data_IF_645628563454
#
_entry.id   IF_645628563454
#
_cell.length_a   1.000
_cell.length_b   1.000
_cell.length_c   1.000
_cell.angle_alpha   90.00
_cell.angle_beta   90.00
_cell.angle_gamma   90.00
#
_symmetry.space_group_name_H-M   'P 1'
#
loop_
_entity.id
_entity.type
_entity.pdbx_description
1 polymer ?
#
# COMPACT_ATOMS: atom_id res chain seq x y z
N UNK A 1 -9.74 -5.60 -36.96
CA UNK A 1 -8.99 -5.49 -35.75
C UNK A 1 -9.48 -4.34 -34.21
N UNK A 2 -9.88 -4.78 -33.80
CA UNK A 2 -10.89 -4.07 -32.47
C UNK A 2 -9.05 -3.25 -31.74
N UNK A 3 -8.99 -1.80 -31.80
CA UNK A 3 -8.08 -1.51 -30.99
C UNK A 3 -7.83 -1.97 -29.27
N UNK A 4 -6.77 -1.67 -28.78
CA UNK A 4 -6.86 -2.54 -27.36
C UNK A 4 -7.93 -1.35 -26.59
N UNK A 5 -9.17 -2.15 -25.80
CA UNK A 5 -9.81 -1.19 -24.79
C UNK A 5 -8.49 -1.02 -23.87
N UNK A 6 -8.51 0.23 -23.52
CA UNK A 6 -7.59 1.03 -22.33
C UNK A 6 -8.77 0.97 -21.54
N UNK A 7 -9.05 -0.04 -20.48
CA UNK A 7 -10.11 0.12 -19.44
C UNK A 7 -8.74 0.77 -18.30
N UNK A 8 -9.68 1.68 -17.53
CA UNK A 8 -8.77 2.98 -16.51
C UNK A 8 -9.65 1.93 -15.46
N UNK A 9 -8.56 0.80 -14.71
CA UNK A 9 -9.03 0.50 -13.14
C UNK A 9 -9.00 1.15 -11.79
N UNK A 10 -10.02 1.44 -11.34
CA UNK A 10 -9.59 2.04 -10.15
C UNK A 10 -8.90 1.77 -8.97
N UNK A 11 -8.45 0.04 -8.80
CA UNK A 11 -8.02 -0.69 -8.26
C UNK A 11 -6.48 -0.30 -8.16
N UNK A 12 -6.15 0.72 -9.24
CA UNK A 12 -4.51 0.56 -8.96
C UNK A 12 -4.46 1.77 -7.81
N UNK A 13 -5.39 2.81 -7.84
CA UNK A 13 -5.35 3.89 -6.59
C UNK A 13 -5.42 3.57 -5.46
N UNK A 14 -5.55 2.35 -5.22
CA UNK A 14 -6.06 1.96 -3.45
C UNK A 14 -4.81 2.37 -2.94
N UNK A 15 -3.86 1.99 -2.97
CA UNK A 15 -2.45 1.77 -2.30
C UNK A 15 -2.63 3.51 -1.36
N UNK A 16 -2.13 4.64 -2.54
CA UNK A 16 -2.20 6.04 -2.05
C UNK A 16 -3.40 6.58 -1.80
N UNK A 17 -4.88 6.18 -2.08
CA UNK A 17 -6.19 6.22 -1.52
C UNK A 17 -6.25 5.69 -0.01
N UNK A 18 -6.27 4.77 0.27
CA UNK A 18 -6.10 4.43 1.46
C UNK A 18 -5.35 5.38 2.12
N UNK A 19 -4.19 5.63 2.05
CA UNK A 19 -2.87 6.13 2.96
C UNK A 19 -3.22 7.56 3.12
N UNK A 20 -4.43 7.86 2.27
CA UNK A 20 -5.10 9.68 2.29
C UNK A 20 -6.22 9.81 3.32
N UNK A 21 -7.06 8.63 3.17
CA UNK A 21 -8.20 8.91 3.86
C UNK A 21 -8.02 8.43 5.09
N UNK A 22 -6.58 7.66 5.57
CA UNK A 22 -6.46 7.65 6.64
C UNK A 22 -5.64 8.20 7.35
N UNK A 23 -4.92 9.41 6.53
CA UNK A 23 -4.11 10.82 7.09
C UNK A 23 -5.33 11.74 7.28
N UNK A 24 -6.39 11.86 6.48
CA UNK A 24 -7.35 12.76 6.45
C UNK A 24 -8.03 12.42 7.74
N UNK A 25 -8.68 11.54 8.00
CA UNK A 25 -9.52 10.83 9.42
C UNK A 25 -8.65 10.90 10.49
N UNK A 26 -7.10 10.64 10.80
CA UNK A 26 -6.59 10.98 11.89
C UNK A 26 -6.10 12.25 12.33
N UNK A 27 -5.82 13.33 11.03
CA UNK A 27 -5.38 14.74 11.19
C UNK A 27 -6.68 15.76 11.85
N UNK A 28 -7.66 15.10 11.12
CA UNK A 28 -8.82 15.59 11.78
C UNK A 28 -9.73 15.45 13.38
N UNK A 29 -9.89 13.88 13.49
CA UNK A 29 -9.93 13.77 14.87
C UNK A 29 -8.38 13.76 16.10
N UNK A 30 -7.40 13.31 15.76
CA UNK A 30 -6.58 13.87 16.69
C UNK A 30 -6.25 15.20 16.81
N UNK A 31 -6.66 16.40 15.85
CA UNK A 31 -5.90 17.95 16.19
C UNK A 31 -6.92 17.82 16.81
N UNK A 32 -7.94 18.01 16.80
CA UNK A 32 -9.47 18.02 17.83
C UNK A 32 -9.54 17.59 18.23
N UNK A 33 -9.40 16.43 18.96
CA UNK A 33 -8.89 15.89 20.12
C UNK A 33 -7.90 16.76 21.22
N UNK A 34 -6.80 16.75 20.15
CA UNK A 34 -5.93 17.68 21.28
C UNK A 34 -6.07 19.16 21.49
N UNK A 35 -6.73 19.85 20.82
CA UNK A 35 -7.51 21.23 21.31
C UNK A 35 -8.23 21.29 21.83
N UNK A 36 -8.86 20.21 22.04
CA UNK A 36 -10.38 20.00 22.89
C UNK A 36 -9.84 20.13 24.09
N UNK A 37 -8.46 18.87 23.97
CA UNK A 37 -8.42 18.51 25.90
C UNK A 37 -7.17 19.56 26.43
N UNK A 38 -6.59 20.51 25.41
CA UNK A 38 -5.69 21.42 26.22
C UNK A 38 -6.39 22.50 26.57
N UNK A 39 -7.84 22.94 25.36
CA UNK A 39 -8.72 23.97 25.94
C UNK A 39 -9.70 23.85 27.52
N UNK A 40 -10.11 22.66 27.23
CA UNK A 40 -10.36 21.95 29.02
C UNK A 40 -9.69 21.92 30.18
N UNK A 41 -8.62 21.90 29.72
CA UNK A 41 -7.21 22.71 30.79
C UNK A 41 -7.71 23.99 31.17
N UNK A 42 -8.27 24.77 30.73
CA UNK A 42 -8.38 26.19 31.37
C UNK A 42 -6.91 27.14 30.51
N UNK A 43 -6.41 26.15 29.60
CA UNK A 43 -5.55 27.05 28.81
C UNK A 43 -5.56 28.02 28.30
N UNK A 44 -4.58 28.68 27.91
CA UNK A 44 -4.80 30.55 27.25
C UNK A 44 -5.04 29.74 25.70
N UNK A 45 -5.29 31.04 24.81
CA UNK A 45 -5.61 30.90 23.40
C UNK A 45 -4.08 30.26 23.05
N UNK A 46 -3.25 31.22 23.05
CA UNK A 46 -1.54 31.13 22.44
C UNK A 46 -1.05 29.57 22.48
N UNK A 47 -1.30 28.81 23.82
CA UNK A 47 -1.47 27.64 24.11
C UNK A 47 -2.11 26.32 23.65
N UNK A 48 -3.50 26.48 23.18
CA UNK A 48 -4.09 25.80 22.61
C UNK A 48 -3.52 26.16 20.91
N UNK A 49 -3.49 27.08 20.49
CA UNK A 49 -2.56 27.30 19.33
C UNK A 49 -0.89 26.78 19.07
N UNK A 50 -0.41 26.56 20.30
CA UNK A 50 1.33 26.10 19.98
C UNK A 50 0.82 24.41 20.24
N UNK A 51 0.11 24.05 21.10
CA UNK A 51 -0.21 22.42 21.00
C UNK A 51 -0.77 21.84 19.55
N UNK A 52 -2.01 22.59 19.03
CA UNK A 52 -2.06 22.26 18.01
C UNK A 52 -1.38 22.35 16.39
N UNK A 53 -0.73 23.07 16.58
CA UNK A 53 0.48 23.44 15.75
C UNK A 53 1.53 22.06 15.52
N UNK A 54 2.00 22.09 17.02
CA UNK A 54 2.65 20.83 17.28
C UNK A 54 2.14 19.51 17.03
N UNK A 55 0.94 19.57 17.30
CA UNK A 55 0.21 18.00 16.76
C UNK A 55 0.01 18.07 15.57
N UNK A 56 -0.01 19.27 14.61
CA UNK A 56 -0.11 18.63 13.35
C UNK A 56 1.23 18.60 12.57
N UNK A 57 2.56 19.05 13.14
CA UNK A 57 3.56 18.57 12.75
C UNK A 57 3.58 17.08 13.20
N UNK A 58 4.22 17.07 14.18
CA UNK A 58 4.25 15.54 15.08
C UNK A 58 3.35 14.48 14.75
N UNK A 59 1.93 14.36 14.13
CA UNK A 59 1.15 13.88 13.57
C UNK A 59 1.33 13.45 11.87
N UNK A 60 1.78 14.96 11.52
CA UNK A 60 2.08 14.11 10.21
C UNK A 60 3.54 13.68 9.37
N UNK A 61 4.23 14.04 10.38
CA UNK A 61 6.22 13.38 10.70
C UNK A 61 5.45 12.03 11.15
N UNK A 62 4.58 11.35 11.88
CA UNK A 62 4.80 9.77 12.38
C UNK A 62 3.87 9.44 11.35
N UNK A 63 2.61 10.11 10.92
CA UNK A 63 2.11 9.48 9.85
C UNK A 63 2.88 9.34 8.54
N UNK A 64 3.47 10.19 8.03
CA UNK A 64 5.12 9.72 6.95
C UNK A 64 5.25 8.72 6.91
N UNK A 65 6.03 8.33 8.65
CA UNK A 65 7.18 7.22 9.40
C UNK A 65 6.34 5.95 9.09
N UNK A 66 5.29 5.87 9.65
CA UNK A 66 4.20 4.89 10.25
C UNK A 66 4.38 4.26 8.55
N UNK A 67 3.94 4.89 7.90
CA UNK A 67 3.14 4.74 6.22
C UNK A 67 4.59 3.92 5.50
N UNK A 68 5.89 4.71 5.96
CA UNK A 68 6.88 4.46 5.35
C UNK A 68 7.25 3.44 5.41
N UNK A 69 7.50 2.68 6.82
CA UNK A 69 8.05 1.99 7.23
C UNK A 69 6.79 0.92 7.36
N UNK A 70 5.45 0.75 7.12
CA UNK A 70 4.85 -0.34 6.62
C UNK A 70 4.82 -0.88 5.47
N UNK A 71 4.66 0.01 4.36
CA UNK A 71 4.90 -0.57 2.90
C UNK A 71 6.52 -0.44 2.58
N UNK A 72 7.03 -0.21 3.15
CA UNK A 72 8.71 -0.70 2.88
C UNK A 72 8.86 -2.12 3.35
N UNK A 73 8.06 -2.10 4.56
CA UNK A 73 8.37 -3.74 4.99
C UNK A 73 7.43 -4.85 4.12
N UNK A 74 6.73 -3.69 3.68
CA UNK A 74 5.97 -5.09 2.49
C UNK A 74 6.56 -5.43 0.99
N UNK A 75 7.49 -4.09 0.28
CA UNK A 75 8.43 -3.83 -0.42
C UNK A 75 9.70 -5.29 0.06
N UNK A 76 10.02 -5.31 1.17
CA UNK A 76 11.10 -6.13 1.42
C UNK A 76 10.70 -7.53 0.89
N UNK A 77 9.51 -7.39 1.99
CA UNK A 77 8.96 -8.98 1.63
C UNK A 77 8.51 -9.48 0.06
N UNK A 78 8.14 -9.02 -0.45
CA UNK A 78 8.02 -9.03 -1.63
C UNK A 78 9.32 -9.16 -2.49
N UNK A 79 10.59 -8.39 -2.60
CA UNK A 79 11.85 -8.72 -2.58
C UNK A 79 12.60 -9.74 -2.35
N UNK A 80 12.33 -10.70 -0.97
CA UNK A 80 12.64 -11.43 -0.40
C UNK A 80 11.90 -12.55 -0.92
N UNK A 81 11.03 -12.89 -1.45
CA UNK A 81 10.04 -14.13 -1.98
C UNK A 81 10.34 -13.87 -3.29
N UNK A 82 10.73 -12.98 -4.03
CA UNK A 82 10.58 -13.10 -5.33
C UNK A 82 12.35 -13.72 -5.54
N UNK A 83 13.36 -13.54 -4.56
CA UNK A 83 14.68 -13.67 -4.50
C UNK A 83 14.50 -15.34 -4.19
N UNK A 84 13.57 -15.79 -2.88
CA UNK A 84 13.73 -17.37 -3.21
C UNK A 84 12.90 -17.89 -4.17
N UNK A 85 12.01 -17.10 -4.77
CA UNK A 85 11.47 -17.82 -6.25
C UNK A 85 12.46 -18.31 -7.17
N UNK A 86 12.74 -17.17 -7.08
CA UNK A 86 14.03 -17.11 -8.53
C UNK A 86 15.17 -18.21 -8.26
N UNK A 87 15.44 -18.86 -6.74
CA UNK A 87 16.16 -19.55 -6.28
C UNK A 87 15.96 -21.15 -6.84
N UNK A 88 14.26 -21.21 -6.55
CA UNK A 88 13.35 -22.15 -6.63
C UNK A 88 13.96 -22.96 -7.99
N UNK A 89 13.42 -21.89 -8.81
CA UNK A 89 13.54 -21.88 -10.14
C UNK A 89 14.48 -22.46 -10.63
N UNK A 90 15.93 -21.91 -10.61
CA UNK A 90 16.94 -22.44 -10.72
C UNK A 90 17.38 -23.86 -10.31
N UNK A 91 17.24 -24.02 -9.32
CA UNK A 91 16.96 -25.41 -8.71
C UNK A 91 16.11 -26.24 -9.19
N UNK A 92 14.89 -26.35 -9.45
CA UNK A 92 14.14 -27.47 -10.09
C UNK A 92 13.44 -26.59 -10.70
N UNK A 93 13.44 -26.61 -12.25
CA UNK A 93 12.29 -25.33 -12.93
C UNK A 93 11.39 -26.98 -13.14
N UNK A 94 11.34 -28.22 -13.19
CA UNK A 94 10.53 -29.34 -13.84
C UNK A 94 9.49 -29.36 -12.13
N UNK A 95 10.00 -29.52 -11.34
CA UNK A 95 8.94 -28.68 -10.42
C UNK A 95 8.30 -27.56 -10.00
N UNK A 96 9.04 -26.40 -10.27
CA UNK A 96 8.27 -25.29 -10.59
C UNK A 96 7.09 -25.22 -11.34
N UNK A 97 7.34 -25.87 -12.50
CA UNK A 97 6.04 -25.90 -13.93
C UNK A 97 4.91 -27.03 -12.94
N UNK A 98 5.22 -28.09 -12.19
CA UNK A 98 4.06 -28.81 -11.82
C UNK A 98 3.26 -27.92 -10.76
N UNK A 99 4.38 -27.10 -9.80
CA UNK A 99 3.34 -25.79 -9.03
C UNK A 99 2.35 -25.24 -9.43
N UNK A 100 3.40 -24.31 -10.64
CA UNK A 100 2.21 -23.34 -11.51
C UNK A 100 0.80 -24.53 -12.18
N UNK A 101 1.53 -25.29 -12.39
CA UNK A 101 0.21 -26.18 -13.15
C UNK A 101 -1.23 -26.43 -12.16
N UNK A 102 -0.65 -26.83 -10.56
CA UNK A 102 -0.94 -27.22 -9.79
C UNK A 102 -2.10 -26.07 -9.65
N UNK A 103 -1.52 -24.32 -9.63
CA UNK A 103 -2.26 -23.67 -8.57
C UNK A 103 -3.76 -23.26 -9.73
N UNK A 104 -3.22 -23.39 -11.20
CA UNK A 104 -4.13 -23.52 -12.77
C UNK A 104 -5.33 -24.23 -12.37
N UNK A 105 -5.14 -25.68 -11.55
CA UNK A 105 -5.87 -26.76 -11.37
C UNK A 105 -6.65 -26.33 -10.21
N UNK A 106 -6.17 -25.90 -9.68
CA UNK A 106 -7.22 -25.51 -8.16
C UNK A 106 -7.91 -24.11 -8.68
N UNK A 107 -7.52 -23.13 -9.46
CA UNK A 107 -7.95 -22.10 -10.02
C UNK A 107 -9.51 -22.58 -11.40
N UNK A 108 -9.12 -24.16 -11.14
CA UNK A 108 -10.60 -24.54 -12.32
C UNK A 108 -10.11 -25.43 -13.07
N UNK A 109 -9.12 -25.50 -13.57
CA UNK A 109 -8.51 -26.00 -15.19
C UNK A 109 -8.41 -27.10 -14.93
N UNK A 110 -8.98 -27.91 -16.20
CA UNK A 110 -8.34 -29.15 -16.65
C UNK A 110 -7.26 -29.73 -16.48
N UNK A 111 -6.91 -30.34 -15.71
CA UNK A 111 -4.96 -31.02 -15.64
C UNK A 111 -4.20 -30.94 -16.88
N UNK A 112 -4.25 -31.54 -18.14
CA UNK A 112 -4.14 -31.44 -19.65
C UNK A 112 -3.97 -29.72 -19.88
N UNK A 113 -5.12 -29.03 -20.05
CA UNK A 113 -4.66 -27.48 -20.60
C UNK A 113 -3.94 -26.68 -18.83
N UNK A 114 -4.13 -26.95 -17.54
CA UNK A 114 -3.01 -26.72 -16.49
C UNK A 114 -1.88 -26.44 -17.07
N UNK A 115 -0.89 -27.80 -17.27
CA UNK A 115 0.04 -28.39 -17.73
C UNK A 115 1.03 -27.41 -19.38
N UNK A 116 -0.24 -27.29 -20.31
CA UNK A 116 -0.06 -26.52 -21.25
C UNK A 116 -0.01 -24.73 -20.74
N UNK A 117 -1.00 -24.21 -20.31
CA UNK A 117 -0.80 -22.88 -19.56
C UNK A 117 0.75 -22.63 -19.29
N UNK A 118 0.59 -23.56 -17.52
CA UNK A 118 2.02 -23.28 -16.76
C UNK A 118 3.38 -23.26 -17.64
N UNK A 119 3.31 -24.32 -18.89
CA UNK A 119 4.71 -24.33 -20.42
C UNK A 119 4.63 -23.39 -20.54
N UNK A 120 3.42 -22.49 -21.25
CA UNK A 120 3.77 -21.49 -21.76
C UNK A 120 4.59 -19.78 -21.40
N UNK A 121 3.89 -19.76 -19.93
CA UNK A 121 3.91 -19.20 -19.03
C UNK A 121 5.28 -18.84 -18.71
N UNK A 122 5.52 -19.92 -18.38
CA UNK A 122 7.20 -20.03 -18.00
C UNK A 122 8.43 -20.27 -19.42
N UNK A 123 7.96 -20.30 -20.41
CA UNK A 123 8.91 -20.29 -21.59
C UNK A 123 8.58 -18.67 -21.78
N UNK A 124 7.74 -17.85 -21.29
CA UNK A 124 7.81 -16.26 -21.61
C UNK A 124 8.80 -16.04 -20.46
N UNK A 125 7.89 -16.02 -19.10
CA UNK A 125 9.27 -15.70 -17.85
C UNK A 125 8.32 -16.63 -16.90
N UNK A 126 9.58 -17.11 -16.43
CA UNK A 126 9.18 -18.10 -15.06
C UNK A 126 8.81 -17.30 -13.81
N UNK A 127 9.52 -16.15 -13.84
CA UNK A 127 9.86 -15.50 -12.67
C UNK A 127 8.16 -14.94 -12.56
N UNK A 128 7.81 -13.48 -13.69
CA UNK A 128 6.37 -12.84 -13.84
C UNK A 128 5.62 -13.94 -13.44
N UNK A 129 5.77 -15.18 -14.05
CA UNK A 129 4.29 -16.25 -13.64
C UNK A 129 4.14 -16.44 -12.21
N UNK A 130 5.01 -16.95 -11.62
CA UNK A 130 5.36 -17.65 -10.21
C UNK A 130 4.86 -15.56 -9.21
N UNK A 131 5.33 -14.86 -9.85
CA UNK A 131 5.38 -13.77 -8.88
C UNK A 131 3.67 -13.11 -9.09
N UNK A 132 3.34 -13.19 -10.20
CA UNK A 132 1.73 -12.63 -10.32
C UNK A 132 0.96 -14.17 -9.61
N UNK A 133 1.02 -15.02 -10.46
CA UNK A 133 0.16 -16.52 -10.13
C UNK A 133 0.27 -17.15 -8.53
N UNK A 134 1.40 -16.85 -8.11
CA UNK A 134 1.86 -18.02 -6.83
C UNK A 134 2.01 -16.66 -5.97
N UNK A 135 2.65 -15.60 -6.05
CA UNK A 135 3.31 -14.99 -4.61
C UNK A 135 1.90 -13.55 -4.89
N UNK A 136 1.25 -12.99 -5.97
CA UNK A 136 0.17 -12.32 -5.78
C UNK A 136 0.96 -10.85 -6.31
N UNK A 137 2.07 -11.29 -6.28
CA UNK A 137 3.00 -9.63 -6.60
C UNK A 137 2.67 -9.33 -8.29
N UNK A 138 1.69 -7.73 -8.39
CA UNK A 138 1.11 -7.57 -9.75
C UNK A 138 1.27 -6.21 -9.74
N UNK A 139 1.42 -5.46 -10.67
CA UNK A 139 2.48 -3.95 -10.68
C UNK A 139 0.96 -3.16 -10.21
N UNK A 140 -0.62 -3.63 -10.27
CA UNK A 140 -1.23 -3.24 -8.62
C UNK A 140 -1.59 -3.22 -7.72
N UNK A 141 -0.77 -4.22 -6.74
CA UNK A 141 -0.09 -4.51 -5.58
C UNK A 141 1.21 -4.04 -5.50
N UNK A 142 1.88 -3.53 -6.06
CA UNK A 142 3.52 -3.16 -6.04
C UNK A 142 3.38 -1.82 -4.65
N UNK A 143 4.66 -2.30 -3.70
CA UNK A 143 4.45 -0.82 -3.05
C UNK A 143 5.33 0.25 -3.46
N UNK A 144 4.69 1.27 -3.01
CA UNK A 144 5.35 2.35 -3.19
C UNK A 144 5.25 3.31 -1.96
N UNK A 145 6.62 2.93 -1.03
CA UNK A 145 6.34 3.66 0.12
C UNK A 145 6.02 5.27 0.39
N UNK A 146 7.04 5.70 -0.94
CA UNK A 146 7.49 7.34 -0.41
C UNK A 146 6.09 7.73 -1.03
N UNK A 147 5.20 7.03 -1.88
CA UNK A 147 3.86 7.82 -1.84
C UNK A 147 3.05 7.85 -1.06
N UNK A 148 3.20 6.76 -0.28
CA UNK A 148 2.03 6.32 0.67
C UNK A 148 2.38 7.38 1.88
N UNK A 149 3.80 7.35 2.37
CA UNK A 149 4.33 8.17 3.30
C UNK A 149 3.75 9.80 2.97
N UNK A 150 3.99 10.19 2.10
CA UNK A 150 3.53 11.79 1.51
C UNK A 150 1.98 11.66 1.26
N UNK A 151 1.48 11.22 0.79
CA UNK A 151 0.00 10.88 0.65
C UNK A 151 -0.72 10.85 2.02
N UNK A 152 -0.27 10.08 2.93
CA UNK A 152 -1.07 9.93 4.31
C UNK A 152 -0.31 11.59 4.85
N UNK A 153 0.54 11.95 5.18
CA UNK A 153 1.41 13.26 6.14
C UNK A 153 0.52 14.46 5.35
N UNK A 154 0.52 14.46 3.82
CA UNK A 154 -0.15 15.62 3.17
C UNK A 154 -1.77 15.25 3.93
N UNK A 155 -2.49 14.43 3.40
CA UNK A 155 -3.32 14.61 3.96
C UNK A 155 -4.26 15.07 5.48
N UNK A 156 -2.62 14.14 6.45
CA UNK A 156 -3.29 14.55 7.95
C UNK A 156 -3.04 15.82 7.99
N UNK A 157 -2.21 16.74 7.32
CA UNK A 157 -2.12 18.17 7.58
C UNK A 157 -3.21 18.90 7.03
N UNK A 158 -3.94 18.72 5.83
CA UNK A 158 -5.07 18.89 5.51
C UNK A 158 -6.35 18.76 6.27
N UNK A 159 -6.44 17.61 6.94
CA UNK A 159 -7.31 17.38 7.92
C UNK A 159 -7.21 18.15 8.98
N UNK A 160 -6.05 18.33 9.87
CA UNK A 160 -5.38 19.19 11.00
C UNK A 160 -5.68 20.59 10.65
N UNK A 161 -5.48 21.27 9.65
CA UNK A 161 -6.46 22.51 9.59
C UNK A 161 -7.13 22.91 9.48
N UNK A 162 -8.37 22.50 9.48
CA UNK A 162 -9.36 22.23 9.88
C UNK A 162 -10.02 22.47 11.34
N UNK A 163 -9.88 21.67 12.52
CA UNK A 163 -9.79 21.96 14.13
C UNK A 163 -8.69 23.26 14.37
N UNK A 164 -7.73 23.40 13.67
CA UNK A 164 -6.76 24.53 13.96
C UNK A 164 -7.48 25.81 13.73
N UNK A 165 -8.13 25.93 12.65
CA UNK A 165 -8.77 27.27 12.05
C UNK A 165 -10.11 27.35 13.28
N UNK A 166 -10.82 26.40 13.71
CA UNK A 166 -11.72 26.56 14.58
C UNK A 166 -11.44 26.89 15.76
N UNK A 167 -9.81 26.60 16.42
CA UNK A 167 -9.42 26.98 17.29
C UNK A 167 -8.72 28.68 17.15
N UNK A 168 -8.62 29.29 15.83
CA UNK A 168 -7.89 30.59 15.70
C UNK A 168 -9.50 31.75 15.94
N UNK A 169 -10.64 31.41 15.92
CA UNK A 169 -11.69 32.19 15.61
C UNK A 169 -12.42 31.80 16.85
#
# INVERSE_FOLDING_TARGET
MAGPHTEGHLIERIGWLRAAVLGANDGIVSTASLIVGVASASATHSDILVAGVAGLVAGAMSMAAGEYVSVSSQSDTEKADLARETAELKADPIAERHELASIYIHRGLEPALAHQVAAQLMARDPLEAHARDELGISEFTTARPIQAALTSAASFAVGAILPLLMAVV
#
